data_IF_256397671758
#
_entry.id   IF_256397671758
#
_cell.length_a   1.000
_cell.length_b   1.000
_cell.length_c   1.000
_cell.angle_alpha   90.00
_cell.angle_beta   90.00
_cell.angle_gamma   90.00
#
_symmetry.space_group_name_H-M   'P 1'
#
loop_
_entity.id
_entity.type
_entity.pdbx_description
1 polymer ?
#
# COMPACT_ATOMS: atom_id res chain seq x y z
N UNK A 1 -36.42 18.47 12.24
CA UNK A 1 -36.78 17.87 10.63
C UNK A 1 -37.64 16.75 10.36
N UNK A 2 -37.40 16.31 9.29
CA UNK A 2 -37.66 14.93 9.03
C UNK A 2 -37.24 14.34 9.61
N UNK A 3 -37.65 12.73 10.48
CA UNK A 3 -37.05 11.84 11.04
C UNK A 3 -35.77 11.80 10.18
N UNK A 4 -36.36 11.28 9.09
CA UNK A 4 -34.52 10.64 7.68
C UNK A 4 -33.73 11.82 7.87
N UNK A 5 -34.19 13.32 7.76
CA UNK A 5 -33.13 14.39 7.92
C UNK A 5 -32.28 14.27 9.40
N UNK A 6 -32.93 14.11 10.33
CA UNK A 6 -32.34 13.83 11.40
C UNK A 6 -31.15 12.56 11.69
N UNK A 7 -31.67 11.32 11.07
CA UNK A 7 -30.94 9.90 11.12
C UNK A 7 -29.58 10.73 10.05
N UNK A 8 -29.63 11.53 9.03
CA UNK A 8 -28.62 11.50 8.04
C UNK A 8 -27.41 12.62 8.97
N UNK A 9 -28.06 13.75 9.37
CA UNK A 9 -27.45 14.59 10.44
C UNK A 9 -26.46 14.26 11.58
N UNK A 10 -27.11 13.02 12.23
CA UNK A 10 -26.63 12.41 13.40
C UNK A 10 -24.75 11.67 12.61
N UNK A 11 -25.33 11.07 11.14
CA UNK A 11 -24.64 10.11 10.60
C UNK A 11 -23.49 10.80 10.25
N UNK A 12 -24.34 12.35 9.57
CA UNK A 12 -22.44 12.99 9.27
C UNK A 12 -21.59 13.90 10.48
N UNK A 13 -22.45 14.25 11.30
CA UNK A 13 -22.01 14.68 12.98
C UNK A 13 -20.98 13.46 13.41
N UNK A 14 -21.10 12.17 13.31
CA UNK A 14 -20.39 11.72 14.00
C UNK A 14 -19.53 11.42 13.09
N UNK A 15 -19.27 11.34 11.69
CA UNK A 15 -18.52 11.32 10.85
C UNK A 15 -17.36 12.68 10.86
N UNK A 16 -17.79 13.47 11.68
CA UNK A 16 -16.85 15.05 11.63
C UNK A 16 -15.97 14.64 13.01
N UNK A 17 -16.79 14.48 14.03
CA UNK A 17 -16.10 14.22 15.50
C UNK A 17 -15.35 12.82 15.26
N UNK A 18 -15.45 12.15 14.80
CA UNK A 18 -14.53 11.00 14.76
C UNK A 18 -13.29 10.93 13.77
N UNK A 19 -12.93 12.49 13.02
CA UNK A 19 -12.03 12.63 12.20
C UNK A 19 -12.21 12.04 10.81
N UNK A 20 -13.65 11.46 10.43
CA UNK A 20 -13.87 10.74 9.23
C UNK A 20 -14.23 12.12 8.11
N UNK A 21 -14.49 12.90 7.87
CA UNK A 21 -14.15 13.99 7.42
C UNK A 21 -14.00 15.38 7.58
N UNK A 22 -13.87 15.86 6.63
CA UNK A 22 -12.68 17.37 6.91
C UNK A 22 -14.42 18.43 6.93
N UNK A 23 -13.64 19.40 8.05
CA UNK A 23 -14.86 20.71 8.48
C UNK A 23 -15.56 21.23 7.49
N UNK A 24 -14.57 21.26 6.18
CA UNK A 24 -15.44 21.98 4.78
C UNK A 24 -16.61 21.23 4.33
N UNK A 25 -16.50 19.23 4.17
CA UNK A 25 -17.43 18.65 3.95
C UNK A 25 -18.59 18.22 5.25
N UNK A 26 -17.91 18.87 6.45
CA UNK A 26 -19.42 18.59 7.35
C UNK A 26 -19.97 19.97 7.17
N UNK A 27 -19.78 21.37 6.99
CA UNK A 27 -20.08 22.22 6.75
C UNK A 27 -20.85 22.22 5.68
N UNK A 28 -20.59 21.68 4.59
CA UNK A 28 -21.75 21.81 2.68
C UNK A 28 -22.81 20.75 3.16
N UNK A 29 -22.45 19.95 3.59
CA UNK A 29 -23.34 18.50 4.00
C UNK A 29 -24.55 19.19 5.09
N UNK A 30 -24.01 19.77 5.87
CA UNK A 30 -25.05 20.40 7.09
C UNK A 30 -25.51 21.21 6.54
N UNK A 31 -25.37 21.85 5.88
CA UNK A 31 -26.50 23.12 4.69
C UNK A 31 -27.43 22.73 4.18
N UNK A 32 -26.88 21.17 3.00
CA UNK A 32 -27.95 20.73 2.55
C UNK A 32 -28.93 20.05 3.10
N UNK A 33 -28.92 19.74 4.57
CA UNK A 33 -29.49 19.57 5.30
C UNK A 33 -30.73 20.35 5.99
N UNK A 34 -30.26 21.53 5.72
CA UNK A 34 -31.25 23.01 6.10
C UNK A 34 -30.74 23.40 7.52
N UNK A 35 -29.30 23.29 7.93
CA UNK A 35 -28.25 23.69 8.94
C UNK A 35 -27.82 24.78 8.36
N UNK A 36 -27.76 26.32 9.47
CA UNK A 36 -27.32 27.37 8.71
C UNK A 36 -25.45 27.22 9.14
N UNK A 37 -24.99 27.58 7.65
CA UNK A 37 -23.53 27.62 8.17
C UNK A 37 -22.53 28.53 9.47
N UNK A 38 -23.67 29.50 9.74
CA UNK A 38 -23.55 30.04 11.17
C UNK A 38 -23.79 29.59 12.59
N UNK A 39 -24.45 28.80 12.51
CA UNK A 39 -24.39 27.81 13.43
C UNK A 39 -23.45 26.66 13.40
N UNK A 40 -23.30 26.12 12.25
CA UNK A 40 -22.20 24.83 12.65
C UNK A 40 -20.85 25.68 12.95
N UNK A 41 -20.37 27.04 12.10
CA UNK A 41 -18.91 27.77 12.89
C UNK A 41 -18.91 28.13 14.49
N UNK A 42 -20.38 28.12 14.78
CA UNK A 42 -20.14 28.08 16.53
C UNK A 42 -20.32 26.85 16.96
N UNK A 43 -20.47 25.57 16.63
CA UNK A 43 -20.90 24.26 17.25
C UNK A 43 -19.43 23.50 16.69
N UNK A 44 -18.53 23.70 15.91
CA UNK A 44 -17.47 23.01 15.37
C UNK A 44 -16.68 23.08 15.57
N UNK A 45 -15.43 23.39 16.96
CA UNK A 45 -14.39 23.41 17.20
C UNK A 45 -13.25 22.90 16.11
N UNK A 46 -12.56 23.64 15.72
CA UNK A 46 -11.11 23.28 15.46
C UNK A 46 -10.65 22.06 15.25
N UNK A 47 -10.64 21.10 15.45
CA UNK A 47 -10.45 18.94 15.71
C UNK A 47 -9.12 19.31 15.31
N UNK A 48 -7.97 18.83 16.05
CA UNK A 48 -6.56 18.95 16.44
C UNK A 48 -5.74 18.35 15.38
N UNK A 49 -6.36 17.97 13.83
CA UNK A 49 -5.81 17.69 12.48
C UNK A 49 -6.70 18.56 11.52
N UNK A 50 -6.70 19.68 10.94
CA UNK A 50 -7.10 20.61 10.06
C UNK A 50 -6.34 21.05 9.40
N UNK A 51 -5.39 20.46 8.77
CA UNK A 51 -4.53 21.25 7.62
C UNK A 51 -5.10 20.89 6.48
N UNK A 52 -4.91 21.77 5.74
CA UNK A 52 -5.45 22.25 4.35
C UNK A 52 -5.06 21.05 3.32
N UNK A 53 -4.20 20.20 3.91
CA UNK A 53 -3.48 19.10 2.86
C UNK A 53 -4.53 18.14 3.24
N UNK A 54 -5.28 17.60 4.18
CA UNK A 54 -6.27 16.49 4.21
C UNK A 54 -6.79 16.28 3.53
N UNK A 55 -6.27 14.81 2.27
CA UNK A 55 -7.73 14.48 1.91
C UNK A 55 -8.91 14.03 2.46
N UNK A 56 -10.02 14.72 2.74
CA UNK A 56 -11.04 14.30 2.60
C UNK A 56 -11.20 12.48 2.77
N UNK A 57 -11.13 11.52 3.90
CA UNK A 57 -11.72 10.10 3.85
C UNK A 57 -12.56 10.33 3.42
N UNK A 58 -13.23 9.27 2.13
CA UNK A 58 -14.76 9.69 1.74
C UNK A 58 -15.60 8.78 2.90
N UNK A 59 -16.51 9.32 3.50
CA UNK A 59 -17.40 8.85 4.29
C UNK A 59 -18.41 8.20 3.41
N UNK A 60 -18.48 8.95 2.08
CA UNK A 60 -19.04 8.08 1.20
C UNK A 60 -18.27 7.64 -0.08
N UNK A 61 -17.57 6.23 0.60
CA UNK A 61 -17.73 5.46 -0.84
C UNK A 61 -19.30 5.23 -1.64
N UNK A 62 -19.46 6.01 -2.51
CA UNK A 62 -20.53 6.30 -3.35
C UNK A 62 -21.42 5.18 -3.11
N UNK A 63 -20.79 4.02 -3.01
CA UNK A 63 -21.46 2.30 -3.38
C UNK A 63 -20.69 1.90 -2.07
N UNK A 64 -20.46 2.56 -0.92
CA UNK A 64 -20.27 1.36 0.54
C UNK A 64 -21.86 0.59 0.19
N UNK A 65 -21.74 -0.50 0.77
CA UNK A 65 -23.37 -1.25 0.88
C UNK A 65 -23.79 -0.74 1.71
N UNK A 66 -25.15 -0.30 1.12
CA UNK A 66 -26.25 0.71 2.16
C UNK A 66 -26.72 -0.44 3.24
N UNK A 67 -26.83 0.11 4.59
CA UNK A 67 -27.65 -0.47 5.28
C UNK A 67 -28.77 -0.90 5.28
N UNK A 68 -29.54 -1.87 3.98
CA UNK A 68 -30.77 -1.67 3.77
C UNK A 68 -31.36 -2.83 5.07
N UNK A 69 -32.49 -2.60 4.94
CA UNK A 69 -33.65 -3.70 5.75
C UNK A 69 -33.37 -4.79 5.82
N UNK A 70 -33.76 -5.27 3.97
CA UNK A 70 -33.52 -7.07 3.97
C UNK A 70 -31.59 -7.24 4.45
N UNK A 71 -31.03 -6.56 4.42
CA UNK A 71 -29.63 -6.83 4.47
C UNK A 71 -29.51 -7.07 6.73
N UNK A 72 -30.36 -5.92 6.90
CA UNK A 72 -30.46 -6.16 8.23
C UNK A 72 -31.33 -7.48 8.67
N UNK A 73 -32.18 -7.53 8.07
CA UNK A 73 -32.88 -8.51 8.42
C UNK A 73 -32.97 -10.04 8.42
N UNK A 74 -31.81 -10.10 7.07
CA UNK A 74 -31.36 -11.33 6.66
C UNK A 74 -29.87 -11.47 7.87
N UNK A 75 -29.10 -10.41 8.39
CA UNK A 75 -28.29 -10.90 9.40
C UNK A 75 -28.83 -11.02 10.51
N UNK A 76 -30.16 -10.62 11.17
CA UNK A 76 -30.92 -11.23 12.75
C UNK A 76 -30.97 -12.44 12.43
N UNK A 77 -31.55 -12.87 11.71
CA UNK A 77 -31.80 -14.17 11.05
C UNK A 77 -30.28 -15.49 11.72
N UNK A 78 -28.86 -14.71 11.67
CA UNK A 78 -27.74 -15.65 11.52
C UNK A 78 -27.57 -16.22 10.53
N UNK A 79 -27.58 -16.20 9.42
CA UNK A 79 -27.38 -16.89 8.07
C UNK A 79 -26.43 -17.72 8.20
N UNK A 80 -25.22 -17.37 8.40
CA UNK A 80 -24.52 -18.77 9.05
C UNK A 80 -24.14 -19.23 9.95
N UNK A 81 -24.97 -19.09 10.73
CA UNK A 81 -25.23 -20.18 11.94
C UNK A 81 -24.48 -21.71 12.00
N UNK A 82 -23.28 -22.10 12.70
CA UNK A 82 -23.03 -23.61 12.50
C UNK A 82 -21.94 -23.66 11.51
N UNK A 83 -21.52 -22.33 10.28
CA UNK A 83 -20.63 -22.75 9.26
C UNK A 83 -19.44 -22.12 9.57
N UNK A 84 -18.54 -22.60 9.14
CA UNK A 84 -16.93 -22.48 9.53
C UNK A 84 -16.35 -22.18 8.21
N UNK A 85 -15.54 -20.78 7.71
CA UNK A 85 -14.70 -20.54 6.81
C UNK A 85 -13.64 -20.84 7.22
N UNK A 86 -12.66 -21.39 6.40
CA UNK A 86 -11.21 -21.39 6.63
C UNK A 86 -10.42 -20.63 5.58
N UNK A 87 -10.12 -19.30 6.28
CA UNK A 87 -9.07 -18.57 5.39
C UNK A 87 -7.60 -18.64 5.49
N UNK A 88 -6.65 -18.71 4.71
CA UNK A 88 -5.40 -18.57 4.61
C UNK A 88 -4.87 -17.56 4.14
N UNK A 89 -4.49 -16.64 5.30
CA UNK A 89 -3.73 -15.42 5.16
C UNK A 89 -2.67 -15.26 5.12
N UNK A 90 -1.41 -14.47 4.53
CA UNK A 90 -0.38 -14.08 4.50
C UNK A 90 0.07 -13.44 6.11
N UNK A 91 0.69 -13.66 6.94
CA UNK A 91 1.45 -13.39 7.97
C UNK A 91 2.14 -12.14 8.36
N UNK A 92 0.95 -11.17 8.13
CA UNK A 92 1.60 -9.36 7.98
C UNK A 92 0.15 -8.30 8.27
N UNK A 93 0.50 -7.58 8.49
CA UNK A 93 -0.61 -6.28 8.71
C UNK A 93 -2.22 -6.28 7.57
N UNK A 94 -1.75 -6.96 6.77
CA UNK A 94 -2.64 -7.34 5.63
C UNK A 94 -4.13 -8.54 6.13
N UNK A 95 -3.06 -9.36 6.94
CA UNK A 95 -3.66 -10.82 7.82
C UNK A 95 -4.04 -10.48 9.07
N UNK A 96 -3.38 -9.58 10.02
CA UNK A 96 -4.10 -8.78 11.25
C UNK A 96 -4.89 -8.39 10.86
N UNK A 97 -5.31 -7.06 9.83
CA UNK A 97 -7.01 -7.14 9.54
C UNK A 97 -7.97 -7.47 9.78
N UNK A 98 -7.71 -9.00 8.75
CA UNK A 98 -9.02 -10.27 8.84
C UNK A 98 -9.11 -10.47 10.27
N UNK A 99 -7.93 -10.82 10.69
CA UNK A 99 -8.55 -11.68 12.30
C UNK A 99 -9.04 -10.81 13.01
N UNK A 100 -9.02 -9.15 13.38
CA UNK A 100 -9.29 -8.43 14.06
C UNK A 100 -10.99 -7.90 13.54
N UNK A 101 -11.52 -7.91 12.16
CA UNK A 101 -13.01 -8.22 11.88
C UNK A 101 -13.33 -9.40 11.44
N UNK A 102 -12.83 -10.58 11.96
CA UNK A 102 -13.44 -11.63 12.41
C UNK A 102 -14.44 -12.06 13.42
N UNK A 103 -13.90 -12.02 14.87
CA UNK A 103 -14.63 -12.17 15.40
C UNK A 103 -16.69 -10.79 15.57
N UNK A 104 -16.30 -9.85 14.77
CA UNK A 104 -17.40 -8.75 14.53
C UNK A 104 -18.65 -9.31 13.14
N UNK A 105 -17.49 -9.99 12.57
CA UNK A 105 -18.37 -10.54 11.76
C UNK A 105 -19.14 -11.94 12.32
N UNK A 106 -18.71 -12.66 12.25
CA UNK A 106 -19.18 -13.89 13.72
C UNK A 106 -20.27 -13.33 14.58
N UNK A 107 -19.84 -12.39 15.02
CA UNK A 107 -20.91 -11.75 16.33
C UNK A 107 -22.48 -11.53 14.99
N UNK A 108 -22.00 -10.44 14.15
CA UNK A 108 -23.02 -10.56 13.49
C UNK A 108 -23.77 -11.35 12.84
N UNK A 109 -23.54 -12.24 12.09
CA UNK A 109 -23.71 -13.66 10.54
C UNK A 109 -23.71 -15.05 11.75
N UNK A 110 -23.40 -15.08 12.92
CA UNK A 110 -23.15 -16.71 13.10
C UNK A 110 -22.23 -17.25 12.85
N UNK A 111 -21.81 -16.93 11.78
CA UNK A 111 -20.53 -18.07 11.53
C UNK A 111 -19.19 -17.69 12.22
N UNK A 112 -18.31 -18.63 11.55
CA UNK A 112 -16.71 -18.76 12.11
C UNK A 112 -15.87 -18.64 11.36
N UNK A 113 -14.96 -17.76 11.29
CA UNK A 113 -13.68 -17.91 10.45
C UNK A 113 -12.39 -18.05 11.33
N UNK A 114 -11.91 -19.05 10.96
CA UNK A 114 -10.94 -20.00 11.17
C UNK A 114 -9.77 -19.13 9.93
N UNK A 115 -8.60 -18.69 10.30
CA UNK A 115 -7.54 -18.07 10.08
C UNK A 115 -6.09 -19.23 10.34
N UNK A 116 -5.45 -19.32 9.36
CA UNK A 116 -4.26 -19.68 8.84
C UNK A 116 -3.43 -19.13 8.72
N UNK A 117 -2.35 -18.32 9.26
CA UNK A 117 -1.61 -17.70 8.94
C UNK A 117 -0.27 -18.49 8.22
N UNK A 118 0.23 -18.07 7.07
CA UNK A 118 1.88 -18.54 6.43
C UNK A 118 2.70 -17.30 6.21
N UNK A 119 4.23 -17.01 6.26
CA UNK A 119 4.94 -15.88 5.80
C UNK A 119 4.79 -16.40 4.33
N UNK A 120 5.15 -15.05 3.77
CA UNK A 120 4.91 -14.77 2.35
C UNK A 120 5.98 -15.36 1.67
N UNK A 121 7.18 -15.69 2.15
CA UNK A 121 7.73 -16.68 1.29
C UNK A 121 7.38 -18.39 0.87
N UNK A 122 6.62 -18.56 1.47
CA UNK A 122 5.57 -19.92 1.47
C UNK A 122 4.18 -19.88 1.39
N UNK A 123 4.08 -18.42 0.99
CA UNK A 123 2.31 -18.32 0.27
C UNK A 123 1.88 -19.06 -0.78
N UNK A 124 2.94 -18.44 -1.82
CA UNK A 124 2.34 -19.32 -2.85
C UNK A 124 2.75 -20.78 -2.72
N UNK A 125 3.62 -21.07 -2.34
CA UNK A 125 3.59 -23.07 -2.53
C UNK A 125 2.46 -23.38 -1.60
N UNK A 126 1.76 -22.61 -0.32
CA UNK A 126 0.80 -23.14 -0.01
C UNK A 126 -0.45 -23.11 -0.25
N UNK A 127 -0.49 -21.70 -1.27
CA UNK A 127 -2.01 -22.09 -1.95
C UNK A 127 -2.27 -23.00 -3.41
N UNK A 128 -0.82 -22.83 -4.18
CA UNK A 128 -1.30 -23.98 -5.18
C UNK A 128 -0.86 -25.02 -4.61
N UNK A 129 -0.29 -25.80 -3.55
CA UNK A 129 -0.44 -27.61 -3.20
C UNK A 129 -1.99 -27.43 -2.89
N UNK A 130 -2.32 -26.65 -1.79
CA UNK A 130 -4.09 -26.92 -1.82
C UNK A 130 -4.94 -27.21 -2.63
N UNK A 131 -4.65 -26.25 -3.71
CA UNK A 131 -5.58 -26.37 -4.60
C UNK A 131 -5.19 -27.31 -6.13
N UNK A 132 -3.49 -27.51 -6.28
CA UNK A 132 -3.30 -28.46 -7.57
C UNK A 132 -3.47 -29.86 -6.94
N UNK A 133 -3.63 -30.06 -5.60
CA UNK A 133 -3.85 -31.63 -4.88
C UNK A 133 -4.97 -31.83 -4.70
N UNK A 134 -6.23 -31.10 -4.87
CA UNK A 134 -7.68 -30.77 -4.43
C UNK A 134 -8.36 -31.10 -3.05
N UNK A 135 -6.95 -31.08 -1.87
CA UNK A 135 -7.40 -31.38 -0.56
C UNK A 135 -8.66 -30.16 0.25
N UNK A 136 -8.88 -29.23 -0.36
CA UNK A 136 -9.65 -27.80 0.01
C UNK A 136 -9.26 -28.06 1.69
N UNK A 137 -8.47 -27.75 2.02
CA UNK A 137 -8.01 -27.06 3.49
C UNK A 137 -8.78 -25.83 3.31
N UNK A 138 -8.93 -24.72 2.99
CA UNK A 138 -9.18 -23.64 2.70
C UNK A 138 -10.56 -23.21 1.55
N UNK A 139 -11.08 -22.35 2.25
CA UNK A 139 -12.73 -21.90 1.29
C UNK A 139 -12.04 -20.45 0.84
N UNK A 140 -11.10 -20.30 1.39
CA UNK A 140 -10.33 -18.53 0.39
C UNK A 140 -9.15 -18.51 0.97
N UNK A 141 -8.55 -18.03 0.27
CA UNK A 141 -6.93 -17.22 0.04
C UNK A 141 -6.69 -15.76 -0.06
N UNK A 142 -6.18 -15.07 1.12
CA UNK A 142 -5.78 -13.61 0.29
C UNK A 142 -4.01 -14.23 -0.24
N UNK A 143 -3.79 -13.65 -1.46
CA UNK A 143 -3.04 -13.69 -2.40
C UNK A 143 -2.43 -12.60 -2.95
N UNK A 144 -1.80 -12.47 -3.47
CA UNK A 144 -0.92 -11.61 -4.26
C UNK A 144 -0.96 -11.54 -5.59
N UNK A 145 -1.51 -10.48 -6.27
CA UNK A 145 -2.05 -10.10 -7.33
C UNK A 145 -0.95 -10.27 -8.91
N UNK A 146 0.27 -10.82 -8.09
CA UNK A 146 1.34 -11.57 -9.20
C UNK A 146 1.56 -12.76 -9.08
N UNK A 147 0.50 -13.60 -8.45
CA UNK A 147 0.01 -14.68 -8.44
C UNK A 147 -1.16 -15.17 -9.35
N UNK A 148 -1.95 -14.18 -10.22
CA UNK A 148 -3.27 -14.33 -10.71
C UNK A 148 -2.84 -14.97 -11.90
N UNK A 149 -2.11 -14.97 -12.46
CA UNK A 149 -1.92 -15.82 -13.97
C UNK A 149 -1.60 -17.36 -13.61
N UNK A 150 -1.41 -17.72 -12.26
CA UNK A 150 -1.30 -19.34 -11.79
C UNK A 150 -2.40 -19.76 -11.40
N UNK A 151 -3.49 -19.00 -11.07
CA UNK A 151 -5.15 -19.43 -10.97
C UNK A 151 -5.63 -20.06 -12.40
N UNK A 152 -4.88 -19.89 -13.34
CA UNK A 152 -5.34 -19.97 -14.81
C UNK A 152 -4.91 -21.53 -15.55
N UNK A 153 -3.86 -21.73 -14.23
CA UNK A 153 -2.87 -22.50 -15.13
C UNK A 153 -4.03 -24.30 -14.85
N UNK A 154 -4.50 -24.54 -14.39
CA UNK A 154 -5.05 -25.78 -14.13
C UNK A 154 -6.40 -26.10 -15.42
N UNK A 155 -6.50 -27.21 -15.48
CA UNK A 155 -7.43 -27.53 -16.72
C UNK A 155 -8.94 -26.47 -16.49
N UNK A 156 -9.15 -26.73 -14.82
CA UNK A 156 -10.17 -25.87 -14.88
C UNK A 156 -9.37 -24.33 -14.15
N UNK A 157 -10.03 -22.93 -13.93
CA UNK A 157 -9.46 -22.23 -13.12
C UNK A 157 -9.42 -22.38 -11.58
N UNK A 158 -8.90 -22.39 -10.60
CA UNK A 158 -8.52 -22.21 -9.25
C UNK A 158 -9.27 -21.71 -8.53
N UNK A 159 -10.01 -20.29 -9.50
CA UNK A 159 -10.35 -19.07 -8.98
C UNK A 159 -11.90 -18.86 -9.38
N UNK A 160 -12.82 -17.86 -8.81
CA UNK A 160 -14.00 -18.14 -9.32
C UNK A 160 -14.17 -16.73 -9.39
N UNK A 161 -15.26 -16.54 -10.50
CA UNK A 161 -15.53 -14.90 -11.28
C UNK A 161 -16.44 -14.51 -9.87
N UNK A 162 -16.57 -12.70 -9.92
CA UNK A 162 -16.98 -12.62 -8.85
C UNK A 162 -18.14 -11.83 -8.96
N UNK A 163 -18.41 -11.35 -10.42
CA UNK A 163 -19.43 -11.04 -10.62
C UNK A 163 -20.78 -11.52 -10.46
N UNK A 164 -21.25 -13.20 -10.18
CA UNK A 164 -22.37 -13.63 -9.71
C UNK A 164 -22.71 -13.07 -8.17
N UNK A 165 -21.50 -13.13 -7.43
CA UNK A 165 -21.87 -12.69 -5.89
C UNK A 165 -22.62 -10.94 -5.76
N UNK A 166 -21.89 -10.52 -6.69
CA UNK A 166 -22.10 -8.82 -6.92
C UNK A 166 -23.57 -8.73 -7.11
N UNK A 167 -24.21 -9.78 -7.81
CA UNK A 167 -25.86 -9.53 -8.11
C UNK A 167 -26.59 -9.95 -7.24
N UNK A 168 -25.82 -10.72 -6.13
CA UNK A 168 -27.13 -11.45 -5.17
C UNK A 168 -26.92 -10.40 -4.29
N UNK A 169 -28.19 -9.72 -3.72
CA UNK A 169 -29.03 -9.08 -2.48
C UNK A 169 -28.43 -9.19 -1.37
N UNK A 170 -27.84 -10.52 -1.04
CA UNK A 170 -27.11 -11.36 0.18
C UNK A 170 -25.87 -10.61 0.49
N UNK A 171 -25.59 -10.61 -0.13
CA UNK A 171 -23.61 -10.07 -0.39
C UNK A 171 -23.96 -8.72 -0.31
N UNK A 172 -22.29 -8.68 0.65
CA UNK A 172 -22.25 -6.67 -0.10
C UNK A 172 -22.23 -6.33 -1.50
N UNK A 173 -23.08 -5.03 -2.11
CA UNK A 173 -22.68 -4.56 -2.59
C UNK A 173 -21.45 -4.02 -2.89
N UNK A 174 -20.68 -3.55 -3.81
CA UNK A 174 -19.22 -2.88 -4.39
C UNK A 174 -19.31 -2.82 -5.49
N UNK A 175 -18.58 -1.70 -6.44
CA UNK A 175 -18.33 -1.87 -7.75
C UNK A 175 -17.26 -1.88 -7.92
N UNK A 176 -16.59 -3.10 -8.83
CA UNK A 176 -14.93 -2.78 -9.01
C UNK A 176 -14.79 -1.87 -10.38
N UNK A 177 -15.59 -1.29 -10.93
CA UNK A 177 -15.77 0.39 -11.74
C UNK A 177 -14.99 1.55 -10.57
N UNK A 178 -14.77 1.39 -9.33
CA UNK A 178 -14.24 2.06 -8.43
C UNK A 178 -12.77 1.78 -8.01
N UNK A 179 -12.60 0.89 -8.74
CA UNK A 179 -10.76 1.25 -8.29
C UNK A 179 -10.34 1.53 -8.99
N UNK A 180 -9.06 1.34 -8.85
CA UNK A 180 -7.53 2.14 -9.39
C UNK A 180 -7.86 1.85 -11.00
N UNK A 181 -7.66 1.93 -11.76
CA UNK A 181 -7.81 1.15 -13.65
C UNK A 181 -6.22 0.07 -13.37
N UNK A 182 -5.44 0.55 -12.84
CA UNK A 182 -4.56 -0.30 -12.58
C UNK A 182 -4.58 -1.65 -11.60
N UNK A 183 -5.04 -1.15 -10.47
CA UNK A 183 -5.81 -2.32 -9.98
C UNK A 183 -6.71 -3.29 -10.29
N UNK A 184 -7.88 -2.60 -10.58
CA UNK A 184 -8.88 -3.29 -11.53
C UNK A 184 -8.30 -4.24 -12.66
N UNK A 185 -7.03 -3.91 -13.20
CA UNK A 185 -6.87 -4.38 -14.07
C UNK A 185 -6.04 -6.20 -13.75
N UNK A 186 -5.00 -5.91 -13.02
CA UNK A 186 -5.07 -6.80 -12.35
C UNK A 186 -5.33 -7.94 -11.48
N UNK A 187 -6.55 -7.50 -11.21
CA UNK A 187 -7.54 -8.55 -10.73
C UNK A 187 -8.74 -8.99 -11.72
N UNK A 188 -8.20 -8.89 -13.01
CA UNK A 188 -9.25 -9.14 -14.21
C UNK A 188 -8.58 -9.71 -14.96
N UNK A 189 -9.31 -11.22 -15.71
CA UNK A 189 -8.66 -12.06 -16.38
C UNK A 189 -9.72 -12.64 -18.01
N UNK A 190 -10.01 -12.32 -19.16
CA UNK A 190 -10.17 -12.61 -20.20
C UNK A 190 -11.75 -11.14 -19.85
N UNK A 191 -11.69 -10.43 -19.35
CA UNK A 191 -12.82 -9.28 -19.03
C UNK A 191 -13.83 -9.41 -18.11
N UNK A 192 -13.14 -10.43 -17.44
CA UNK A 192 -14.20 -10.58 -16.05
C UNK A 192 -13.21 -10.52 -14.68
N UNK A 193 -13.79 -10.32 -13.54
CA UNK A 193 -13.22 -9.80 -12.44
C UNK A 193 -13.45 -10.86 -11.51
N UNK A 194 -12.04 -11.34 -10.83
CA UNK A 194 -11.67 -12.79 -10.08
C UNK A 194 -10.92 -11.89 -8.65
N UNK A 195 -11.45 -12.19 -7.04
CA UNK A 195 -11.23 -12.00 -6.25
C UNK A 195 -11.71 -10.07 -5.83
N UNK A 196 -11.83 -10.01 -4.48
CA UNK A 196 -11.63 -8.83 -3.98
C UNK A 196 -10.62 -8.19 -3.60
N UNK A 197 -10.41 -6.91 -4.10
CA UNK A 197 -9.26 -6.06 -3.60
C UNK A 197 -9.71 -5.46 -2.34
N UNK A 198 -8.75 -6.63 -1.64
CA UNK A 198 -8.66 -6.23 -0.29
C UNK A 198 -7.37 -5.33 0.05
N UNK A 199 -6.57 -5.20 -0.25
CA UNK A 199 -5.23 -4.34 0.13
C UNK A 199 -4.12 -3.68 -1.51
N UNK A 200 -4.37 -2.36 -1.34
CA UNK A 200 -3.37 -1.99 -2.68
C UNK A 200 -2.49 -1.34 -1.97
N UNK A 201 -0.93 -1.24 -2.49
CA UNK A 201 0.25 -0.47 -1.64
C UNK A 201 1.04 -0.34 -3.15
N UNK A 202 1.98 0.92 -2.99
CA UNK A 202 3.16 0.93 -4.32
C UNK A 202 4.26 1.23 -3.12
N UNK A 203 5.13 0.45 -3.42
CA UNK A 203 6.64 1.12 -3.23
C UNK A 203 6.83 3.13 -3.52
N UNK A 204 6.99 4.09 -2.32
CA UNK A 204 7.52 5.33 -2.36
C UNK A 204 8.58 5.91 -1.67
N UNK A 205 8.76 6.37 -1.96
CA UNK A 205 10.54 7.11 -1.06
C UNK A 205 10.01 7.78 -0.01
N UNK A 206 9.79 6.84 0.90
CA UNK A 206 9.84 7.82 3.23
C UNK A 206 11.09 8.31 2.84
N UNK A 207 11.09 9.41 3.31
CA UNK A 207 12.58 10.29 4.30
C UNK A 207 12.00 10.98 5.39
N UNK A 208 13.67 11.38 5.96
CA UNK A 208 13.60 12.36 6.93
C UNK A 208 13.53 14.10 6.77
N UNK A 209 12.18 14.25 6.44
CA UNK A 209 12.26 15.84 5.92
C UNK A 209 12.88 16.74 7.42
N UNK A 210 13.01 16.66 8.67
CA UNK A 210 13.16 17.14 9.36
C UNK A 210 15.19 17.29 9.51
N UNK A 211 15.23 15.88 9.04
CA UNK A 211 17.46 16.16 8.51
C UNK A 211 17.55 16.43 7.45
N UNK A 212 16.79 16.57 6.38
CA UNK A 212 16.32 17.52 5.10
C UNK A 212 16.67 18.84 4.97
N UNK A 213 15.82 19.47 6.31
CA UNK A 213 15.99 21.01 6.58
C UNK A 213 16.54 21.09 8.03
N UNK A 214 17.38 20.37 8.05
CA UNK A 214 18.58 21.07 8.91
C UNK A 214 19.91 21.29 8.50
N UNK A 215 19.74 23.00 8.78
CA UNK A 215 20.93 23.91 7.95
C UNK A 215 22.58 23.41 8.30
N UNK A 216 23.25 22.91 9.31
CA UNK A 216 24.27 22.42 9.70
C UNK A 216 24.23 20.91 8.20
N UNK A 217 23.52 19.93 7.78
CA UNK A 217 23.19 18.67 7.06
C UNK A 217 23.17 19.66 5.35
N UNK A 218 22.39 20.53 5.55
CA UNK A 218 22.14 21.71 3.84
C UNK A 218 23.48 22.49 3.94
N UNK A 219 24.40 23.15 4.60
CA UNK A 219 25.99 22.99 4.51
C UNK A 219 26.60 22.23 4.29
N UNK A 220 26.74 20.98 4.99
CA UNK A 220 28.08 19.96 4.56
C UNK A 220 27.87 19.45 3.28
N UNK A 221 25.96 19.17 3.07
CA UNK A 221 25.74 18.48 1.59
C UNK A 221 26.39 19.24 0.60
N UNK A 222 25.72 20.65 0.56
CA UNK A 222 26.49 21.68 -0.41
C UNK A 222 27.84 21.75 -0.28
N UNK A 223 28.68 21.66 0.47
CA UNK A 223 30.34 21.37 0.52
C UNK A 223 30.60 20.32 -0.21
N UNK A 224 29.93 19.30 -0.08
CA UNK A 224 30.67 18.32 -0.71
C UNK A 224 30.22 17.83 -1.87
N UNK A 225 29.11 18.39 -2.48
CA UNK A 225 28.36 17.89 -3.78
C UNK A 225 28.58 19.13 -4.82
N UNK A 226 28.83 20.41 -4.15
CA UNK A 226 28.39 22.12 -5.01
C UNK A 226 27.01 22.09 -5.81
N UNK A 227 26.46 21.31 -4.89
CA UNK A 227 24.88 21.82 -4.83
C UNK A 227 24.01 21.68 -3.98
N UNK A 228 22.71 22.56 -3.85
CA UNK A 228 21.84 21.99 -2.57
C UNK A 228 21.21 20.78 -2.28
N UNK A 229 21.17 20.67 -0.82
CA UNK A 229 20.45 19.52 -0.84
C UNK A 229 19.23 19.41 -1.32
N UNK A 230 19.11 17.80 -1.81
CA UNK A 230 17.45 18.06 -2.85
C UNK A 230 16.21 17.47 -1.66
N UNK A 231 15.27 18.19 -1.66
CA UNK A 231 14.51 17.78 -0.63
C UNK A 231 12.42 17.92 -1.05
N UNK A 232 12.24 16.69 -1.48
CA UNK A 232 12.59 15.87 -1.79
C UNK A 232 14.00 15.74 -3.24
N UNK A 233 14.26 14.48 -3.22
CA UNK A 233 15.21 13.95 -4.25
C UNK A 233 14.29 13.79 -5.85
N UNK A 234 14.75 14.45 -6.74
CA UNK A 234 13.90 14.34 -7.67
C UNK A 234 14.67 13.44 -9.16
N UNK A 235 15.70 13.08 -9.12
CA UNK A 235 16.51 12.15 -9.83
C UNK A 235 16.91 10.80 -9.30
N UNK A 236 17.42 9.91 -10.13
CA UNK A 236 17.69 8.62 -8.92
C UNK A 236 19.51 9.17 -9.15
N UNK A 237 20.40 10.12 -9.58
CA UNK A 237 21.76 10.94 -8.96
C UNK A 237 21.76 11.72 -7.39
N UNK A 238 20.53 12.21 -7.38
CA UNK A 238 20.32 12.79 -6.14
C UNK A 238 19.55 11.70 -5.30
N UNK A 239 19.19 10.65 -5.47
CA UNK A 239 18.62 9.73 -4.56
C UNK A 239 20.10 9.06 -4.10
N UNK A 240 20.86 8.98 -4.54
CA UNK A 240 22.18 8.45 -4.42
C UNK A 240 23.13 9.28 -3.55
N UNK A 241 23.17 10.71 -4.19
CA UNK A 241 24.18 11.24 -3.58
C UNK A 241 23.34 11.33 -2.01
N UNK A 242 22.25 11.64 -1.63
CA UNK A 242 21.90 11.77 -0.74
C UNK A 242 22.24 10.25 0.14
N UNK A 243 21.97 9.52 -0.26
CA UNK A 243 22.28 7.99 0.77
C UNK A 243 23.82 7.87 0.62
N UNK A 244 24.43 8.56 -0.49
CA UNK A 244 25.95 8.08 0.04
C UNK A 244 26.51 9.62 1.08
N UNK A 245 25.90 10.67 1.15
CA UNK A 245 26.03 11.74 1.96
C UNK A 245 25.61 11.50 3.79
N UNK A 246 24.52 10.99 3.75
CA UNK A 246 24.04 10.72 5.08
C UNK A 246 24.52 9.13 5.75
N UNK A 247 25.20 8.38 4.99
CA UNK A 247 25.91 7.03 5.90
C UNK A 247 27.38 7.71 6.19
N UNK A 248 27.72 7.30 7.74
CA UNK A 248 28.71 7.19 8.42
C UNK A 248 29.50 7.75 9.12
N UNK A 249 27.87 9.27 9.25
CA UNK A 249 28.25 9.86 10.44
C UNK A 249 27.17 9.93 11.16
N UNK A 250 27.00 10.42 12.40
CA UNK A 250 26.20 11.21 13.25
C UNK A 250 25.40 11.98 13.21
N UNK A 251 24.41 12.20 11.71
CA UNK A 251 23.79 13.28 11.30
C UNK A 251 22.39 13.54 12.46
N UNK A 252 21.65 12.87 13.17
CA UNK A 252 21.11 12.96 14.14
C UNK A 252 21.26 13.30 15.96
N UNK A 253 22.58 13.36 15.82
CA UNK A 253 23.23 13.69 17.35
C UNK A 253 23.45 13.08 18.60
N UNK A 254 22.94 11.13 18.09
CA UNK A 254 23.00 10.59 19.22
C UNK A 254 24.11 10.04 19.86
N UNK A 255 25.29 10.28 18.85
CA UNK A 255 26.63 9.63 19.16
C UNK A 255 26.56 8.48 18.33
N UNK A 256 26.00 7.69 17.30
CA UNK A 256 25.94 6.64 16.36
C UNK A 256 25.98 7.17 15.90
N UNK A 257 26.82 6.68 14.72
CA UNK A 257 26.71 6.56 12.76
C UNK A 257 25.58 6.30 12.06
N UNK A 258 25.00 6.94 11.57
CA UNK A 258 23.69 5.98 10.89
C UNK A 258 24.05 5.90 9.44
N UNK A 259 22.84 5.75 8.81
CA UNK A 259 22.38 5.72 7.48
C UNK A 259 21.77 6.09 6.04
N UNK A 260 22.33 6.23 5.17
CA UNK A 260 21.49 6.70 4.13
C UNK A 260 20.74 6.62 3.38
N UNK A 261 20.45 4.76 3.24
CA UNK A 261 19.26 4.29 3.25
C UNK A 261 18.82 2.76 3.95
N UNK A 262 17.55 2.52 4.09
CA UNK A 262 17.10 1.07 4.71
C UNK A 262 16.64 0.60 3.39
N UNK A 263 17.20 -0.73 3.39
CA UNK A 263 16.64 -1.61 2.63
C UNK A 263 16.17 -2.65 3.34
N UNK A 264 14.93 -3.60 3.19
CA UNK A 264 14.61 -5.09 3.09
C UNK A 264 14.73 -6.04 2.31
N UNK A 265 16.03 -6.58 2.19
CA UNK A 265 16.23 -6.99 0.73
C UNK A 265 16.18 -8.68 0.63
N UNK A 266 15.70 -9.18 1.69
CA UNK A 266 15.72 -10.76 1.90
C UNK A 266 14.67 -11.49 0.63
N UNK A 267 15.47 -12.50 0.24
CA UNK A 267 14.82 -13.40 -1.10
C UNK A 267 14.02 -13.93 -0.05
N UNK A 268 13.24 -14.37 -1.94
CA UNK A 268 12.10 -14.60 -1.54
C UNK A 268 10.65 -13.97 -0.42
N UNK A 269 11.20 -12.28 0.00
CA UNK A 269 10.60 -11.69 0.56
C UNK A 269 10.51 -10.15 -0.24
N UNK A 270 10.87 -9.14 0.49
CA UNK A 270 10.27 -7.96 -0.41
C UNK A 270 11.58 -7.46 -1.45
N UNK A 271 13.06 -8.25 -1.20
CA UNK A 271 13.89 -7.88 -2.34
C UNK A 271 13.85 -8.08 -3.71
N UNK A 272 12.54 -8.82 -4.21
CA UNK A 272 12.11 -8.83 -5.51
C UNK A 272 11.69 -7.60 -6.03
N UNK A 273 10.59 -6.94 -4.49
CA UNK A 273 9.47 -5.64 -4.94
C UNK A 273 10.87 -4.53 -5.30
N UNK A 274 11.62 -4.66 -4.43
CA UNK A 274 13.10 -3.30 -4.67
C UNK A 274 12.90 -3.15 -5.83
N UNK A 275 13.50 -4.72 -6.70
CA UNK A 275 14.43 -4.24 -8.19
C UNK A 275 13.26 -4.26 -8.84
N UNK A 276 11.84 -4.58 -8.84
CA UNK A 276 11.07 -4.03 -9.29
C UNK A 276 10.49 -3.14 -9.85
N UNK A 277 10.51 -2.05 -8.38
CA UNK A 277 10.24 -0.53 -8.46
C UNK A 277 11.53 0.12 -9.07
N UNK A 278 12.26 -0.23 -8.65
CA UNK A 278 13.66 0.53 -8.70
C UNK A 278 13.86 0.31 -10.39
N UNK A 279 13.74 -1.01 -11.05
CA UNK A 279 14.34 -1.22 -12.72
C UNK A 279 13.16 -0.42 -13.70
N UNK A 280 11.85 -0.74 -13.07
CA UNK A 280 10.60 -0.30 -13.60
C UNK A 280 10.96 1.06 -14.49
N UNK A 281 11.56 2.04 -14.04
CA UNK A 281 11.62 3.46 -15.09
C UNK A 281 12.79 3.18 -16.23
N UNK A 282 13.79 1.85 -15.64
CA UNK A 282 14.94 2.06 -16.75
C UNK A 282 14.15 1.30 -18.25
N UNK A 283 13.15 0.67 -18.00
CA UNK A 283 12.50 -0.61 -19.51
C UNK A 283 10.77 0.12 -19.27
N UNK A 284 10.37 0.73 -18.85
CA UNK A 284 8.62 0.66 -18.80
C UNK A 284 9.11 2.65 -19.24
N UNK A 285 7.94 2.86 -20.12
CA UNK A 285 8.22 3.77 -20.72
C UNK A 285 6.78 4.30 -21.43
N UNK A 286 6.55 5.77 -22.30
CA UNK A 286 5.41 5.85 -22.83
C UNK A 286 5.21 4.31 -24.32
N UNK A 287 6.37 4.49 -24.17
CA UNK A 287 6.09 3.57 -25.75
C UNK A 287 7.03 2.14 -25.36
N UNK A 288 6.99 1.58 -24.06
CA UNK A 288 7.39 0.06 -23.45
C UNK A 288 6.66 -0.08 -22.18
N UNK A 289 6.25 -1.33 -22.45
CA UNK A 289 4.77 -1.09 -20.97
C UNK A 289 5.71 -2.97 -21.11
N UNK A 290 6.60 -3.53 -21.68
CA UNK A 290 6.89 -4.48 -21.61
C UNK A 290 7.69 -5.17 -20.54
N UNK A 291 7.75 -5.43 -19.31
CA UNK A 291 8.83 -5.68 -17.94
C UNK A 291 9.47 -7.09 -18.35
N UNK A 292 8.76 -8.06 -18.20
CA UNK A 292 9.22 -9.81 -17.64
C UNK A 292 9.22 -10.38 -19.59
N UNK A 293 8.55 -10.43 -20.42
CA UNK A 293 8.50 -11.20 -21.57
C UNK A 293 7.96 -10.11 -22.66
N UNK A 294 8.88 -10.52 -24.01
CA UNK A 294 8.34 -10.21 -25.28
C UNK A 294 6.77 -10.93 -25.48
N UNK A 295 5.56 -9.75 -25.76
CA UNK A 295 3.95 -10.51 -25.89
C UNK A 295 4.10 -11.07 -27.14
N UNK A 296 5.22 -11.26 -28.05
CA UNK A 296 4.62 -12.65 -29.23
C UNK A 296 5.40 -13.71 -29.05
N UNK A 297 6.55 -13.28 -28.51
CA UNK A 297 8.02 -14.84 -28.72
C UNK A 297 7.70 -15.53 -26.87
N UNK A 298 7.24 -14.77 -25.49
CA UNK A 298 7.31 -14.97 -24.63
C UNK A 298 9.01 -15.21 -23.98
N UNK A 299 9.65 -14.47 -25.37
CA UNK A 299 11.09 -14.44 -24.41
C UNK A 299 11.55 -13.78 -23.35
N UNK A 300 11.85 -14.09 -22.45
CA UNK A 300 12.14 -13.08 -21.02
C UNK A 300 13.12 -12.10 -21.59
N UNK A 301 12.58 -10.76 -20.64
CA UNK A 301 13.39 -9.99 -21.39
C UNK A 301 14.46 -9.41 -20.02
N UNK A 302 14.22 -9.91 -19.08
CA UNK A 302 15.28 -9.51 -17.92
C UNK A 302 16.33 -9.50 -17.67
N UNK A 303 17.29 -9.98 -18.90
CA UNK A 303 18.84 -9.95 -19.45
C UNK A 303 19.03 -8.56 -20.16
N UNK A 304 18.20 -7.71 -20.12
CA UNK A 304 18.20 -6.66 -21.58
C UNK A 304 18.99 -5.55 -20.86
N UNK A 305 19.44 -4.33 -21.39
CA UNK A 305 20.44 -3.64 -20.88
C UNK A 305 19.86 -2.63 -20.05
N UNK A 306 18.34 -2.56 -19.98
CA UNK A 306 18.42 -1.86 -19.28
C UNK A 306 18.01 -1.94 -18.07
N UNK A 307 17.73 -3.32 -18.00
CA UNK A 307 17.69 -4.20 -16.65
C UNK A 307 18.76 -4.36 -15.77
N UNK A 308 19.72 -4.48 -16.74
CA UNK A 308 21.12 -4.52 -16.65
C UNK A 308 21.67 -3.51 -15.80
N UNK A 309 21.06 -2.45 -16.00
CA UNK A 309 21.88 -1.07 -15.78
C UNK A 309 20.74 -0.32 -14.57
N UNK A 310 19.62 -1.00 -14.55
CA UNK A 310 19.20 -0.66 -13.44
C UNK A 310 19.44 -1.70 -11.98
N UNK A 311 19.89 -2.80 -12.40
CA UNK A 311 20.35 -3.56 -11.04
C UNK A 311 21.92 -3.10 -10.49
N UNK A 312 22.90 -2.46 -11.60
CA UNK A 312 23.93 -1.65 -11.27
C UNK A 312 23.68 -0.59 -10.44
N UNK A 313 22.80 -0.29 -10.62
CA UNK A 313 22.52 1.32 -9.74
C UNK A 313 21.67 0.62 -8.52
N UNK A 314 20.85 -0.10 -8.90
CA UNK A 314 20.15 -0.73 -7.30
C UNK A 314 21.57 -1.08 -6.19
N UNK A 315 22.34 -1.63 -6.90
CA UNK A 315 23.36 -2.61 -5.98
C UNK A 315 24.29 -0.87 -5.46
N UNK A 316 24.22 -0.17 -5.92
CA UNK A 316 25.17 1.02 -5.74
C UNK A 316 24.25 1.61 -4.23
N UNK A 317 23.07 1.38 -3.83
CA UNK A 317 22.84 1.37 -2.78
C UNK A 317 22.94 0.92 -1.99
N UNK A 318 23.77 -0.46 -1.81
CA UNK A 318 23.72 -1.54 -0.78
C UNK A 318 24.83 -0.87 0.41
N UNK A 319 25.60 -0.29 -0.11
CA UNK A 319 26.76 0.43 0.81
C UNK A 319 26.53 1.31 1.53
N UNK A 320 25.35 1.80 1.13
CA UNK A 320 24.80 2.95 2.43
C UNK A 320 23.61 2.22 3.21
N UNK A 321 23.47 1.48 3.69
CA UNK A 321 22.92 0.79 4.42
C UNK A 321 23.33 -0.46 5.12
N UNK A 322 23.13 -0.85 6.33
CA UNK A 322 23.63 -1.99 6.72
C UNK A 322 23.81 -3.53 5.87
N UNK A 323 24.88 -3.87 5.84
CA UNK A 323 25.20 -5.28 4.94
C UNK A 323 24.02 -6.36 5.34
N UNK A 324 23.63 -6.38 6.35
CA UNK A 324 22.47 -7.43 7.09
C UNK A 324 21.29 -7.13 6.46
N UNK A 325 20.73 -5.78 5.98
CA UNK A 325 19.63 -5.42 4.96
C UNK A 325 19.63 -6.39 4.15
N UNK A 326 20.87 -7.00 3.21
CA UNK A 326 20.40 -8.51 2.20
C UNK A 326 19.44 -9.32 2.57
N UNK A 327 19.50 -9.39 4.40
CA UNK A 327 18.21 -10.47 4.76
C UNK A 327 17.39 -10.36 5.50
N UNK A 328 17.09 -9.12 5.91
CA UNK A 328 15.70 -8.25 6.50
C UNK A 328 14.60 -8.49 5.44
N UNK A 329 13.63 -9.05 6.21
CA UNK A 329 12.36 -8.81 6.75
C UNK A 329 12.05 -7.50 6.15
N UNK A 330 10.45 -7.54 5.80
CA UNK A 330 9.83 -5.98 5.97
C UNK A 330 10.34 -5.58 6.73
N UNK A 331 9.59 -5.46 7.81
CA UNK A 331 9.86 -5.38 9.31
C UNK A 331 11.41 -4.55 10.18
N UNK A 332 11.64 -5.58 10.17
CA UNK A 332 13.18 -5.33 9.94
C UNK A 332 13.85 -4.19 9.34
N UNK A 333 13.80 -3.73 8.38
CA UNK A 333 14.46 -2.90 7.45
C UNK A 333 13.54 -1.42 7.87
N UNK A 334 11.97 -1.49 8.30
CA UNK A 334 11.24 -0.33 9.04
C UNK A 334 11.69 -0.04 10.16
N UNK A 335 12.76 -1.30 11.12
CA UNK A 335 12.53 -0.93 12.35
C UNK A 335 14.12 0.11 12.44
N UNK A 336 15.03 0.14 11.09
CA UNK A 336 15.81 0.72 11.35
C UNK A 336 16.08 2.26 10.89
N UNK A 337 14.47 2.66 10.06
CA UNK A 337 14.12 3.89 9.63
C UNK A 337 13.45 4.48 11.17
N UNK A 338 12.51 3.78 11.40
CA UNK A 338 11.58 4.49 12.93
C UNK A 338 12.15 4.30 13.97
N UNK A 339 13.91 3.79 14.00
CA UNK A 339 13.98 4.54 15.00
C UNK A 339 14.96 5.50 15.20
N UNK A 340 15.19 5.91 13.66
CA UNK A 340 15.62 6.85 13.88
C UNK A 340 16.94 6.98 12.77
N UNK A 341 17.19 5.55 12.44
CA UNK A 341 19.17 5.67 12.14
C UNK A 341 18.95 5.27 10.53
N UNK A 342 18.16 5.95 9.98
CA UNK A 342 18.58 5.91 8.21
C UNK A 342 17.51 7.10 7.89
N UNK A 343 17.90 8.51 6.76
CA UNK A 343 17.02 8.65 6.36
C UNK A 343 16.46 9.04 5.38
N UNK A 344 16.42 7.27 4.40
CA UNK A 344 15.48 7.26 3.28
C UNK A 344 15.13 5.97 3.51
N UNK A 345 14.20 5.24 3.33
CA UNK A 345 13.24 4.19 3.32
C UNK A 345 12.63 4.25 1.72
N UNK A 346 12.72 3.38 0.74
CA UNK A 346 11.94 3.19 -0.47
C UNK A 346 10.94 1.59 0.42
N UNK A 347 10.24 2.33 0.16
CA UNK A 347 8.82 0.86 0.87
C UNK A 347 7.39 1.55 0.80
N UNK A 348 6.48 0.35 1.38
CA UNK A 348 5.04 0.60 1.30
C UNK A 348 4.41 1.19 2.29
N UNK A 349 2.85 1.42 2.05
CA UNK A 349 2.01 3.01 2.18
C UNK A 349 2.34 2.44 3.97
N UNK A 350 2.50 1.58 4.85
CA UNK A 350 2.05 1.12 6.14
C UNK A 350 3.71 1.77 6.94
N UNK A 351 4.43 2.18 6.70
CA UNK A 351 5.56 2.86 7.24
C UNK A 351 5.29 4.10 7.71
N UNK A 352 4.81 5.30 7.27
CA UNK A 352 4.15 6.26 7.46
C UNK A 352 3.14 6.18 9.14
N UNK A 353 2.34 5.22 9.43
CA UNK A 353 1.31 4.75 9.82
C UNK A 353 2.37 4.23 11.44
N UNK A 354 2.85 3.69 10.88
CA UNK A 354 3.91 3.38 12.24
C UNK A 354 4.88 4.50 12.74
N UNK A 355 5.55 5.71 11.86
CA UNK A 355 5.94 6.95 12.24
C UNK A 355 5.12 7.86 13.05
N UNK A 356 3.65 7.65 12.62
CA UNK A 356 3.02 8.60 13.53
C UNK A 356 2.56 7.93 15.09
N UNK A 357 2.39 6.90 14.96
CA UNK A 357 2.42 6.20 16.19
C UNK A 357 3.27 7.68 17.85
N UNK A 358 2.68 7.98 18.64
CA UNK A 358 3.08 8.34 19.56
C UNK A 358 4.29 7.91 20.46
N UNK A 359 4.52 6.33 20.22
CA UNK A 359 5.75 6.17 20.87
C UNK A 359 6.94 5.92 19.92
N UNK A 360 6.83 6.35 18.64
CA UNK A 360 7.93 6.49 17.93
C UNK A 360 8.55 8.46 18.67
N UNK A 361 9.48 7.88 19.29
CA UNK A 361 9.95 9.28 19.36
C UNK A 361 11.17 10.11 18.38
N UNK A 362 10.51 9.04 17.46
CA UNK A 362 11.88 9.68 16.40
C UNK A 362 11.35 10.04 15.35
N UNK A 363 10.74 9.83 14.45
CA UNK A 363 9.70 9.74 13.38
C UNK A 363 8.88 10.61 13.14
N UNK A 364 7.73 11.10 14.12
CA UNK A 364 6.19 11.43 14.73
C UNK A 364 6.69 12.89 13.63
N UNK A 365 5.66 13.36 13.19
CA UNK A 365 6.09 14.76 12.46
C UNK A 365 7.04 14.78 11.46
N UNK A 366 7.36 13.89 11.43
CA UNK A 366 9.36 14.43 10.65
C UNK A 366 9.40 13.54 9.37
N UNK A 367 8.71 12.80 8.88
CA UNK A 367 8.74 12.17 7.98
C UNK A 367 8.06 12.81 6.77
N UNK A 368 8.62 12.81 5.60
CA UNK A 368 7.94 13.12 4.19
C UNK A 368 7.67 12.00 3.10
N UNK A 369 7.36 12.14 1.85
CA UNK A 369 6.79 11.16 1.36
C UNK A 369 6.91 11.93 -0.14
N UNK A 370 7.45 11.06 -0.66
CA UNK A 370 7.64 11.72 -2.61
C UNK A 370 8.15 10.22 -3.48
N UNK A 371 7.20 10.02 -4.74
CA UNK A 371 7.53 9.37 -6.06
C UNK A 371 9.17 9.13 -5.68
N UNK A 372 9.25 7.40 -5.85
CA UNK A 372 10.77 7.24 -6.06
C UNK A 372 11.30 7.94 -7.15
N UNK A 373 12.02 8.38 -7.38
CA UNK A 373 12.67 9.36 -8.68
C UNK A 373 13.18 8.20 -9.67
N UNK A 374 12.71 8.54 -10.88
CA UNK A 374 13.40 7.99 -12.46
C UNK A 374 14.28 8.43 -12.77
N UNK A 375 14.34 7.94 -13.68
CA UNK A 375 15.48 8.21 -15.07
C UNK A 375 15.47 8.92 -16.14
N UNK A 376 16.09 9.80 -16.45
CA UNK A 376 15.54 10.61 -17.84
C UNK A 376 15.81 9.80 -18.94
N UNK A 377 15.97 8.50 -19.31
CA UNK A 377 16.32 7.51 -20.48
C UNK A 377 15.71 6.17 -20.13
N UNK A 378 14.86 5.61 -20.37
CA UNK A 378 14.82 4.10 -21.04
C UNK A 378 14.65 3.26 -21.96
N UNK A 379 15.24 1.56 -21.50
CA UNK A 379 15.84 1.09 -22.87
C UNK A 379 14.38 0.48 -22.96
N UNK A 380 14.11 0.54 -24.46
CA UNK A 380 12.94 -0.49 -24.53
C UNK A 380 13.73 -1.74 -25.17
N UNK A 381 13.05 -3.33 -24.24
CA UNK A 381 13.48 -4.18 -24.24
C UNK A 381 13.22 -5.02 -25.62
N UNK A 382 12.22 -4.54 -26.24
CA UNK A 382 11.74 -5.16 -27.92
C UNK A 382 12.53 -4.56 -28.44
N UNK A 383 13.09 -3.29 -29.09
CA UNK A 383 13.57 -2.91 -29.71
C UNK A 383 14.86 -2.49 -29.79
N UNK A 384 15.41 -2.86 -28.33
CA UNK A 384 17.05 -2.56 -28.30
C UNK A 384 17.76 -1.38 -28.61
N UNK A 385 17.12 -0.23 -27.97
CA UNK A 385 16.92 1.49 -28.50
C UNK A 385 16.99 1.58 -26.72
N UNK A 386 17.85 3.02 -26.60
CA UNK A 386 17.11 3.90 -24.85
C UNK A 386 16.54 5.34 -26.04
N UNK A 387 15.80 5.70 -25.57
CA UNK A 387 14.50 6.87 -25.64
C UNK A 387 14.29 7.71 -24.24
N UNK A 388 14.30 8.97 -24.33
CA UNK A 388 14.17 9.85 -23.35
C UNK A 388 13.07 10.07 -23.21
#
# INVERSE_FOLDING_TARGET
MSKQREDEFRALSAGYFQGRISRRRFIQQATKLGISAALLNRLAPATYAASDNLVDSSPEAPDESPITKERIEFLKSKPYKGVTINVLVLKATVGDCLKAHAPKWAAETGGHVNVAEVPIDTLHQQIFSDLSTGLGRYDTYMTGCWFYGDFFTGNEPYIVEIAPFLKDPKYPSWDPNQWLPAMRRLYSWQGKVYGVLFDGDAQILYYRKDMFEKPDNQEKFKAKYGYELPNPPKTMKQMHDLSAFFTGWDWNGDGQSDWGISLHAKVNEQGFFHFLTLAAPYVVSKDNKYFFFNPDTMKPLINSEGHLRALEDYVKFLPNGPKEAISWTLGQGWNLFLSGHAVMEPTWGDLPTFAQDPKSNFCQGKVGACVIPGVDEAFNPITGKWDK
#
